data_IF_386230566878
#
_entry.id   IF_386230566878
#
_cell.length_a   1.000
_cell.length_b   1.000
_cell.length_c   1.000
_cell.angle_alpha   90.00
_cell.angle_beta   90.00
_cell.angle_gamma   90.00
#
_symmetry.space_group_name_H-M   'P 1'
#
loop_
_entity.id
_entity.type
_entity.pdbx_description
1 polymer ?
#
# COMPACT_ATOMS: atom_id res chain seq x y z
N UNK A 1 -7.62 2.26 -40.21
CA UNK A 1 -8.52 1.28 -39.13
C UNK A 1 -7.28 0.77 -38.28
N UNK A 2 -7.64 1.59 -36.68
CA UNK A 2 -6.42 1.92 -36.32
C UNK A 2 -7.15 1.04 -34.36
N UNK A 3 -6.35 -0.52 -34.47
CA UNK A 3 -6.33 -1.33 -33.09
C UNK A 3 -5.58 -0.76 -32.00
N UNK A 4 -6.78 0.07 -31.39
CA UNK A 4 -6.01 0.38 -29.98
C UNK A 4 -5.20 -1.08 -29.46
N UNK A 5 -4.27 -0.88 -28.58
CA UNK A 5 -3.79 -2.19 -27.97
C UNK A 5 -4.34 -2.07 -26.58
N UNK A 6 -5.35 -2.97 -27.03
CA UNK A 6 -6.05 -3.30 -25.17
C UNK A 6 -4.91 -3.97 -24.10
N UNK A 7 -4.47 -3.04 -23.54
CA UNK A 7 -3.45 -3.21 -21.99
C UNK A 7 -4.19 -3.77 -21.38
N UNK A 8 -3.86 -5.02 -21.21
CA UNK A 8 -4.40 -6.45 -20.72
C UNK A 8 -3.77 -6.50 -19.40
N UNK A 9 -4.33 -5.31 -18.64
CA UNK A 9 -4.10 -4.81 -17.02
C UNK A 9 -4.20 -6.24 -16.16
N UNK A 10 -2.74 -6.37 -15.71
CA UNK A 10 -2.43 -7.79 -14.58
C UNK A 10 -3.93 -7.34 -13.82
N UNK A 11 -4.59 -8.35 -12.94
CA UNK A 11 -5.61 -8.47 -12.18
C UNK A 11 -4.28 -7.82 -10.72
N UNK A 12 -3.25 -7.93 -10.83
CA UNK A 12 -2.77 -6.75 -9.89
C UNK A 12 -2.70 -5.64 -10.04
N UNK A 13 -3.11 -4.47 -11.32
CA UNK A 13 -2.89 -3.50 -11.16
C UNK A 13 -4.43 -3.06 -10.65
N UNK A 14 -5.33 -3.46 -10.84
CA UNK A 14 -6.81 -3.49 -10.49
C UNK A 14 -6.48 -3.28 -8.70
N UNK A 15 -5.90 -4.34 -7.73
CA UNK A 15 -5.47 -4.21 -6.73
C UNK A 15 -5.36 -2.55 -6.28
N UNK A 16 -4.47 -1.88 -6.99
CA UNK A 16 -3.60 -0.71 -6.57
C UNK A 16 -4.64 0.44 -6.60
N UNK A 17 -5.90 0.62 -7.10
CA UNK A 17 -6.66 1.77 -7.49
C UNK A 17 -7.47 2.68 -6.50
N UNK A 18 -7.44 1.90 -5.41
CA UNK A 18 -8.10 2.52 -4.13
C UNK A 18 -7.00 3.41 -3.53
N UNK A 19 -6.93 4.41 -3.44
CA UNK A 19 -6.70 5.82 -2.99
C UNK A 19 -5.67 5.61 -1.76
N UNK A 20 -4.80 4.71 -1.42
CA UNK A 20 -3.93 4.87 -0.18
C UNK A 20 -2.82 5.45 -0.55
N UNK A 21 -2.96 6.91 -0.96
CA UNK A 21 -1.48 7.69 -1.51
C UNK A 21 -0.87 8.57 -0.69
N UNK A 22 -0.07 7.51 0.31
CA UNK A 22 1.13 8.08 1.24
C UNK A 22 2.24 8.77 0.31
N UNK A 23 3.33 9.28 1.10
CA UNK A 23 4.44 9.41 -0.10
C UNK A 23 5.34 7.83 0.04
N UNK A 24 5.43 6.95 1.22
CA UNK A 24 5.89 5.61 0.65
C UNK A 24 4.93 5.17 -0.07
N UNK A 25 4.38 4.68 -0.05
CA UNK A 25 3.12 3.48 -1.07
C UNK A 25 3.61 4.32 -2.47
N UNK A 26 3.50 5.70 -2.44
CA UNK A 26 4.03 5.98 -4.15
C UNK A 26 5.61 5.72 -4.13
N UNK A 27 6.59 5.92 -3.48
CA UNK A 27 7.73 5.57 -3.81
C UNK A 27 8.35 3.51 -3.98
N UNK A 28 7.25 2.87 -3.25
CA UNK A 28 7.17 2.05 -3.22
C UNK A 28 6.67 1.22 -4.65
N UNK A 29 5.84 1.62 -5.10
CA UNK A 29 4.90 1.83 -6.26
C UNK A 29 5.72 1.99 -7.77
N UNK A 30 6.34 3.16 -7.50
CA UNK A 30 7.32 3.71 -8.78
C UNK A 30 8.61 2.66 -8.53
N UNK A 31 9.04 1.48 -7.49
CA UNK A 31 9.61 0.54 -7.61
C UNK A 31 9.29 -0.51 -8.32
N UNK A 32 8.06 -0.75 -8.56
CA UNK A 32 7.53 -2.33 -8.85
C UNK A 32 7.18 -2.69 -7.97
N UNK A 33 6.96 -2.64 -6.53
CA UNK A 33 6.78 -3.46 -5.17
C UNK A 33 5.50 -3.88 -4.81
N UNK A 34 4.97 -5.31 -5.36
CA UNK A 34 3.82 -5.28 -4.25
C UNK A 34 3.63 -4.62 -3.30
N UNK A 35 2.06 -4.33 -3.32
CA UNK A 35 1.45 -3.95 -1.88
C UNK A 35 0.17 -5.04 -1.34
N UNK A 36 1.12 -5.34 -0.38
CA UNK A 36 -0.34 -6.06 0.00
C UNK A 36 -1.12 -5.83 0.88
N UNK A 37 -2.64 -6.11 1.25
CA UNK A 37 -3.47 -5.37 2.35
C UNK A 37 -2.63 -5.11 3.59
N UNK A 38 -1.43 -6.02 4.14
CA UNK A 38 -1.04 -5.85 5.22
C UNK A 38 0.18 -4.75 5.05
N UNK A 39 0.83 -4.70 4.22
CA UNK A 39 2.07 -3.86 3.45
C UNK A 39 1.23 -2.33 3.35
N UNK A 40 0.08 -2.27 3.12
CA UNK A 40 -0.37 -0.29 2.92
C UNK A 40 -0.68 -0.19 4.17
N UNK A 41 -1.60 -0.88 5.22
CA UNK A 41 -2.07 -0.67 6.30
C UNK A 41 -0.48 -0.60 7.43
N UNK A 42 0.81 -1.08 7.21
CA UNK A 42 1.95 -0.60 8.08
C UNK A 42 1.95 0.54 7.71
N UNK A 43 2.21 1.01 5.94
CA UNK A 43 3.03 2.28 5.25
C UNK A 43 1.72 3.27 5.92
N UNK A 44 0.27 3.07 6.19
CA UNK A 44 -0.34 4.17 6.52
C UNK A 44 -0.13 4.53 7.92
N UNK A 45 0.67 3.73 9.10
CA UNK A 45 0.79 4.13 10.13
C UNK A 45 2.29 4.47 9.92
N UNK A 46 2.76 4.15 9.41
CA UNK A 46 4.65 4.71 9.19
C UNK A 46 4.09 6.45 8.74
N UNK A 47 3.55 6.54 7.64
CA UNK A 47 3.57 7.64 7.00
C UNK A 47 2.49 8.17 7.94
N UNK A 48 1.73 8.12 8.69
CA UNK A 48 0.99 9.46 9.87
C UNK A 48 1.57 9.29 11.38
N UNK A 49 2.42 8.56 10.75
CA UNK A 49 3.63 8.70 11.84
C UNK A 49 4.54 10.06 12.32
N UNK A 50 4.41 11.15 13.36
CA UNK A 50 4.97 12.31 13.64
C UNK A 50 6.32 11.85 14.74
N UNK A 51 6.63 10.75 14.99
CA UNK A 51 7.91 10.88 15.49
C UNK A 51 7.77 8.99 15.81
N UNK A 52 9.45 8.66 15.59
CA UNK A 52 10.12 7.14 15.92
C UNK A 52 8.91 6.39 16.08
N UNK A 53 8.45 4.96 15.74
CA UNK A 53 8.03 4.18 16.40
C UNK A 53 8.44 2.96 16.57
N UNK A 54 8.48 2.23 18.04
CA UNK A 54 9.39 0.71 17.60
C UNK A 54 7.98 0.19 16.94
N UNK A 55 8.51 -1.44 16.85
CA UNK A 55 7.80 -2.38 16.16
C UNK A 55 6.86 -2.39 16.92
N UNK A 56 6.29 -2.88 18.05
CA UNK A 56 4.91 -3.07 18.67
C UNK A 56 4.06 -1.87 18.57
N UNK A 57 4.50 -0.61 18.60
CA UNK A 57 3.80 0.68 17.93
C UNK A 57 3.00 0.60 16.97
N UNK A 58 3.96 -0.12 16.06
CA UNK A 58 3.38 -0.03 14.47
C UNK A 58 2.21 -1.11 14.92
N UNK A 59 2.65 -2.30 14.78
CA UNK A 59 1.64 -3.38 15.15
C UNK A 59 0.76 -3.29 15.75
N UNK A 60 0.86 -2.86 16.88
CA UNK A 60 -0.58 -2.15 17.34
C UNK A 60 -1.48 -0.91 16.75
N UNK A 61 -0.56 0.37 16.23
CA UNK A 61 -1.35 0.81 15.12
C UNK A 61 -1.91 0.04 14.28
N UNK A 62 -1.42 -0.59 13.48
CA UNK A 62 -1.87 -1.36 12.36
C UNK A 62 -2.90 -1.99 12.65
N UNK A 63 -2.78 -3.20 13.80
CA UNK A 63 -3.86 -3.84 14.08
C UNK A 63 -5.25 -3.06 14.44
N UNK A 64 -5.58 -2.17 14.95
CA UNK A 64 -6.49 -1.09 15.42
C UNK A 64 -7.08 -1.04 14.10
N UNK A 65 -6.27 -0.67 12.66
CA UNK A 65 -6.73 -0.62 11.63
C UNK A 65 -7.19 -1.58 10.76
N UNK A 66 -6.96 -2.58 11.18
CA UNK A 66 -7.28 -4.17 10.32
C UNK A 66 -6.15 -5.04 11.17
N UNK A 67 -7.44 -5.91 12.25
CA UNK A 67 -7.22 -6.85 13.08
C UNK A 67 -6.52 -8.12 11.94
N UNK A 68 -6.72 -8.23 10.67
CA UNK A 68 -5.92 -9.57 10.20
C UNK A 68 -3.91 -9.35 9.99
N UNK A 69 -3.56 -7.98 10.08
CA UNK A 69 -2.72 -7.65 10.99
C UNK A 69 -1.95 -8.53 11.98
N UNK A 70 -0.67 -9.29 11.55
CA UNK A 70 -0.07 -10.26 12.28
C UNK A 70 1.66 -10.05 12.43
#
# INVERSE_FOLDING_TARGET
MSASPSHRASTTERLNSAQTTGPLVKALAEKGIRLTRQRRVILQVMDAAEQHLDVDQILERAQKLDSGVH
#
